data_IF_527995279092
#
_entry.id   IF_527995279092
#
_cell.length_a   1.000
_cell.length_b   1.000
_cell.length_c   1.000
_cell.angle_alpha   90.00
_cell.angle_beta   90.00
_cell.angle_gamma   90.00
#
_symmetry.space_group_name_H-M   'P 1'
#
loop_
_entity.id
_entity.type
_entity.pdbx_description
1 polymer ?
#
# COMPACT_ATOMS: atom_id res chain seq x y z
N UNK A 1 -41.08 41.04 8.63
CA UNK A 1 -41.08 41.99 9.43
C UNK A 1 -39.07 41.66 9.67
N UNK A 2 -38.42 42.46 9.14
CA UNK A 2 -37.97 43.94 9.59
C UNK A 2 -37.08 43.41 10.78
N UNK A 3 -35.57 43.37 10.57
CA UNK A 3 -34.42 43.88 10.29
C UNK A 3 -34.36 45.39 11.34
N UNK A 4 -33.68 45.05 12.39
CA UNK A 4 -32.91 46.98 12.47
C UNK A 4 -31.27 46.59 11.98
N UNK A 5 -30.92 47.90 11.43
CA UNK A 5 -29.92 48.49 10.81
C UNK A 5 -29.38 49.03 12.08
N UNK A 6 -28.38 49.62 11.43
CA UNK A 6 -27.28 50.49 12.65
C UNK A 6 -27.77 52.21 12.79
N UNK A 7 -27.02 53.10 13.61
CA UNK A 7 -27.02 54.25 13.37
C UNK A 7 -25.37 54.97 13.88
N UNK A 8 -24.49 54.93 13.33
CA UNK A 8 -24.30 56.50 12.97
C UNK A 8 -23.59 57.60 12.99
N UNK A 9 -22.43 57.95 12.42
CA UNK A 9 -21.77 59.07 12.97
C UNK A 9 -21.86 60.42 12.75
N UNK A 10 -21.94 61.36 13.54
CA UNK A 10 -20.92 62.59 13.02
C UNK A 10 -19.88 62.97 13.25
N UNK A 11 -18.64 63.12 13.03
CA UNK A 11 -18.45 64.38 12.49
C UNK A 11 -17.78 65.15 13.23
N UNK A 12 -16.68 65.57 13.50
CA UNK A 12 -16.39 67.30 13.15
C UNK A 12 -15.17 67.29 13.08
N UNK A 13 -14.84 68.22 11.93
CA UNK A 13 -13.58 68.73 10.93
C UNK A 13 -13.08 69.68 12.35
N UNK A 14 -11.85 69.95 12.15
CA UNK A 14 -10.68 71.16 11.85
C UNK A 14 -9.61 71.46 10.96
N UNK A 15 -9.65 71.76 10.31
CA UNK A 15 -8.51 71.98 9.08
C UNK A 15 -7.95 73.65 9.57
N UNK A 16 -6.48 73.62 10.01
CA UNK A 16 -5.74 74.83 9.81
C UNK A 16 -4.43 74.67 9.84
N UNK A 17 -3.04 74.76 9.12
CA UNK A 17 -1.75 75.25 9.67
C UNK A 17 -0.85 74.31 8.82
N UNK A 18 -0.19 74.97 7.67
CA UNK A 18 0.50 75.06 6.49
C UNK A 18 1.49 74.62 7.63
N UNK A 19 2.53 73.20 7.53
CA UNK A 19 3.77 73.61 7.45
C UNK A 19 4.82 72.43 6.71
N UNK A 20 5.68 72.73 5.94
CA UNK A 20 6.52 71.55 4.95
C UNK A 20 7.63 71.14 5.62
N UNK A 21 7.49 69.95 6.61
CA UNK A 21 8.30 68.91 7.03
C UNK A 21 9.45 68.77 6.53
N UNK A 22 10.78 69.77 6.40
CA UNK A 22 11.86 68.88 5.32
C UNK A 22 12.84 68.28 6.97
N UNK A 23 12.82 67.20 6.13
CA UNK A 23 13.30 66.04 6.82
C UNK A 23 15.25 65.82 6.38
N UNK A 24 15.90 65.77 7.45
CA UNK A 24 17.66 66.11 8.13
C UNK A 24 18.21 65.32 7.09
N UNK A 25 19.59 65.21 6.42
CA UNK A 25 20.22 64.86 5.49
C UNK A 25 20.80 63.07 5.71
N UNK A 26 20.70 62.57 6.95
CA UNK A 26 21.65 61.23 7.55
C UNK A 26 20.80 59.93 7.74
N UNK A 27 19.83 59.89 6.91
CA UNK A 27 18.79 58.81 6.66
C UNK A 27 18.49 58.16 4.94
N UNK A 28 19.37 57.70 4.35
CA UNK A 28 18.86 57.26 3.50
C UNK A 28 19.12 55.34 3.63
N UNK A 29 17.73 55.59 3.63
CA UNK A 29 17.62 54.01 3.01
C UNK A 29 16.26 53.85 2.71
N UNK A 30 16.05 53.45 1.58
CA UNK A 30 14.52 52.32 0.85
C UNK A 30 15.18 52.37 -0.44
N UNK A 31 14.88 50.83 -0.45
CA UNK A 31 15.48 49.54 -1.29
C UNK A 31 14.58 50.34 -2.01
N UNK A 32 15.14 49.83 -3.83
CA UNK A 32 14.48 49.89 -4.99
C UNK A 32 12.97 49.92 -5.54
N UNK A 33 12.13 51.10 -5.79
CA UNK A 33 10.70 50.27 -6.76
C UNK A 33 11.10 51.17 -7.71
N UNK A 34 10.70 49.62 -8.78
CA UNK A 34 10.35 49.94 -10.14
C UNK A 34 9.41 50.95 -10.53
N UNK A 35 9.64 52.06 -11.20
CA UNK A 35 8.60 52.53 -11.94
C UNK A 35 8.13 51.77 -13.08
N UNK A 36 6.51 51.43 -12.97
CA UNK A 36 5.95 50.94 -14.24
C UNK A 36 6.56 51.92 -14.88
N UNK A 37 7.27 51.54 -16.37
CA UNK A 37 6.95 52.04 -17.40
C UNK A 37 5.30 52.78 -17.68
N UNK A 38 5.44 53.97 -18.64
CA UNK A 38 4.04 54.02 -19.11
C UNK A 38 3.96 53.04 -19.77
N UNK A 39 4.12 52.21 -20.99
CA UNK A 39 4.14 51.60 -21.88
C UNK A 39 3.40 50.40 -21.48
N UNK A 40 3.42 49.95 -20.12
CA UNK A 40 2.82 48.61 -19.87
C UNK A 40 1.60 48.91 -18.65
N UNK A 41 1.04 50.60 -18.68
CA UNK A 41 0.07 50.97 -17.71
C UNK A 41 -1.03 50.27 -18.54
N UNK A 42 -1.62 50.06 -19.19
CA UNK A 42 -2.97 49.43 -19.42
C UNK A 42 -3.02 48.00 -20.27
N UNK A 43 -1.65 47.51 -19.94
CA UNK A 43 -1.93 46.31 -20.77
C UNK A 43 -1.91 44.93 -19.52
N UNK A 44 -3.47 43.90 -20.08
CA UNK A 44 -3.17 42.88 -18.90
C UNK A 44 -3.34 41.74 -19.70
N UNK A 45 -2.00 41.03 -18.81
CA UNK A 45 -1.83 40.06 -19.23
C UNK A 45 -2.92 38.75 -17.96
N UNK A 46 -2.90 37.61 -18.75
CA UNK A 46 -3.42 36.59 -18.37
C UNK A 46 -2.49 35.39 -16.92
N UNK A 47 -3.53 35.21 -16.33
CA UNK A 47 -3.12 34.87 -15.47
C UNK A 47 -1.19 33.95 -15.28
N UNK A 48 -0.71 33.79 -14.66
CA UNK A 48 0.87 33.53 -14.52
C UNK A 48 1.88 34.61 -15.11
N UNK A 49 1.09 35.32 -15.90
CA UNK A 49 1.95 36.72 -16.71
C UNK A 49 1.99 38.12 -16.27
N UNK A 50 3.28 38.53 -16.66
CA UNK A 50 3.24 39.94 -16.13
C UNK A 50 3.90 40.82 -17.54
N UNK A 51 3.08 42.21 -17.71
CA UNK A 51 4.01 42.74 -18.71
C UNK A 51 5.34 43.60 -18.72
N UNK A 52 6.10 43.20 -19.56
CA UNK A 52 7.49 43.58 -19.34
C UNK A 52 7.98 44.43 -20.99
N UNK A 53 8.53 45.52 -20.90
CA UNK A 53 8.81 46.07 -22.42
C UNK A 53 10.35 45.61 -22.96
N UNK A 54 10.25 45.03 -24.14
CA UNK A 54 10.78 44.32 -25.18
C UNK A 54 12.16 45.94 -25.85
N UNK A 55 13.39 44.82 -26.10
CA UNK A 55 14.63 46.04 -26.14
C UNK A 55 13.37 46.79 -27.58
N UNK A 56 12.68 46.74 -28.05
CA UNK A 56 12.17 47.76 -29.16
C UNK A 56 11.21 48.75 -28.59
N UNK A 57 11.14 48.76 -27.24
CA UNK A 57 9.96 49.57 -26.49
C UNK A 57 8.80 49.02 -26.58
N UNK A 58 8.24 47.96 -27.10
CA UNK A 58 7.26 47.54 -27.07
C UNK A 58 6.54 46.63 -25.99
N UNK A 59 5.30 46.79 -25.53
CA UNK A 59 4.98 45.64 -24.39
C UNK A 59 4.90 44.32 -24.31
N UNK A 60 4.90 43.78 -23.94
CA UNK A 60 4.99 42.06 -24.61
C UNK A 60 4.73 41.43 -22.47
N UNK A 61 4.02 40.53 -22.97
CA UNK A 61 3.53 39.41 -21.61
C UNK A 61 4.57 37.81 -21.46
N UNK A 62 5.31 38.32 -20.53
CA UNK A 62 5.80 36.96 -20.34
C UNK A 62 5.69 36.57 -19.13
N UNK A 63 6.51 35.05 -18.71
CA UNK A 63 6.25 34.53 -17.69
C UNK A 63 6.45 35.24 -16.27
N UNK A 64 5.27 35.18 -15.23
CA UNK A 64 6.32 35.39 -13.91
C UNK A 64 7.40 34.61 -13.89
N UNK A 65 8.90 35.19 -12.91
CA UNK A 65 10.26 35.10 -12.95
C UNK A 65 9.46 34.38 -11.34
N UNK A 66 9.11 34.99 -10.43
CA UNK A 66 9.06 34.64 -9.22
C UNK A 66 7.74 34.85 -8.69
N UNK A 67 6.95 34.26 -7.95
CA UNK A 67 5.66 34.65 -7.40
C UNK A 67 6.01 34.75 -5.46
N UNK A 68 5.23 35.84 -5.08
CA UNK A 68 5.39 36.43 -3.35
C UNK A 68 5.20 34.95 -2.66
N UNK A 69 5.74 35.09 -1.68
CA UNK A 69 5.62 33.70 -1.35
C UNK A 69 4.86 33.97 0.03
N UNK A 70 3.74 32.54 -0.52
CA UNK A 70 2.61 32.50 0.28
C UNK A 70 2.22 31.31 0.66
N UNK A 71 1.52 30.77 1.54
CA UNK A 71 1.30 29.11 1.82
C UNK A 71 -0.02 29.02 1.56
N UNK A 72 -0.55 28.61 0.71
CA UNK A 72 -2.15 28.62 0.46
C UNK A 72 -2.10 27.63 -0.69
N UNK A 73 -1.82 26.14 -0.67
CA UNK A 73 -1.91 25.17 -1.41
C UNK A 73 -3.13 24.77 -2.35
N UNK A 74 -2.51 24.36 -3.50
CA UNK A 74 -3.71 24.19 -4.55
C UNK A 74 -3.03 22.85 -5.09
N UNK A 75 -4.39 22.03 -5.80
CA UNK A 75 -4.27 20.67 -6.41
C UNK A 75 -4.86 21.49 -7.50
N UNK A 76 -3.41 21.12 -8.84
CA UNK A 76 -3.72 21.35 -10.37
C UNK A 76 -4.48 20.45 -10.95
N UNK A 77 -5.17 20.48 -12.29
CA UNK A 77 -6.06 19.46 -13.01
C UNK A 77 -4.75 18.60 -13.44
N UNK A 78 -3.78 18.93 -13.80
CA UNK A 78 -2.30 17.51 -14.00
C UNK A 78 -2.50 17.01 -12.33
N UNK A 79 -2.88 16.78 -11.18
CA UNK A 79 -2.47 16.64 -9.96
C UNK A 79 -1.22 16.42 -9.25
N UNK A 80 -0.27 17.83 -9.71
CA UNK A 80 0.64 18.09 -9.11
C UNK A 80 -0.13 19.30 -7.89
N UNK A 81 0.46 19.18 -6.46
CA UNK A 81 0.29 20.33 -5.55
C UNK A 81 1.21 21.57 -5.91
N UNK A 82 0.89 22.73 -6.00
CA UNK A 82 1.04 24.06 -5.64
C UNK A 82 1.05 24.42 -4.56
N UNK A 83 2.54 25.33 -4.64
CA UNK A 83 2.06 26.35 -2.75
C UNK A 83 1.52 27.28 -2.80
N UNK A 84 0.79 27.72 -3.69
CA UNK A 84 0.05 29.05 -4.27
C UNK A 84 -0.55 28.57 -5.77
N UNK A 85 -1.54 29.97 -6.00
CA UNK A 85 -2.12 29.96 -7.06
C UNK A 85 -1.33 30.33 -8.26
N UNK A 86 -0.35 31.75 -7.82
CA UNK A 86 0.62 32.03 -8.68
C UNK A 86 1.59 31.29 -9.12
N UNK A 87 2.13 30.24 -8.40
CA UNK A 87 2.87 29.09 -8.82
C UNK A 87 2.20 28.03 -10.15
N UNK A 88 0.87 27.77 -9.79
CA UNK A 88 0.29 27.27 -10.91
C UNK A 88 0.17 27.72 -12.31
N UNK A 89 0.05 28.96 -11.83
CA UNK A 89 -0.27 29.50 -13.12
C UNK A 89 1.09 30.01 -13.89
N UNK A 90 2.28 30.38 -13.06
CA UNK A 90 3.94 30.52 -13.40
C UNK A 90 3.87 29.15 -14.75
N UNK A 91 3.74 27.90 -13.67
CA UNK A 91 3.93 26.62 -14.32
C UNK A 91 3.06 26.33 -15.35
N UNK A 92 1.89 26.81 -15.70
CA UNK A 92 1.36 26.60 -16.95
C UNK A 92 1.72 27.64 -17.92
N UNK A 93 2.23 28.63 -17.72
CA UNK A 93 2.62 29.13 -18.39
C UNK A 93 4.31 29.03 -18.79
N UNK A 94 5.40 28.63 -17.94
CA UNK A 94 6.43 27.84 -18.35
C UNK A 94 6.59 26.46 -19.30
N UNK A 95 5.33 25.99 -19.09
CA UNK A 95 4.85 24.43 -19.79
C UNK A 95 4.28 24.77 -21.32
N UNK A 96 3.22 25.78 -20.91
CA UNK A 96 2.24 25.41 -22.06
C UNK A 96 1.02 24.80 -22.11
N UNK A 97 1.39 24.74 -20.46
CA UNK A 97 0.35 23.38 -20.41
C UNK A 97 -0.78 24.10 -19.83
N UNK A 98 -2.16 24.25 -19.99
CA UNK A 98 -3.62 24.40 -19.62
C UNK A 98 -3.25 23.41 -18.20
N UNK A 99 -3.37 24.15 -17.37
CA UNK A 99 -3.27 23.83 -15.73
C UNK A 99 -4.41 24.73 -15.25
N UNK A 100 -5.45 24.07 -14.32
CA UNK A 100 -6.60 24.60 -14.04
C UNK A 100 -6.50 24.31 -12.38
N UNK A 101 -7.06 24.95 -11.52
CA UNK A 101 -7.42 24.48 -9.90
C UNK A 101 -8.40 23.57 -10.15
N UNK A 102 -7.76 22.38 -9.16
CA UNK A 102 -8.70 21.09 -9.24
C UNK A 102 -9.47 21.69 -8.15
N UNK A 103 -8.74 21.68 -7.29
CA UNK A 103 -9.46 21.78 -5.52
C UNK A 103 -8.77 22.65 -4.89
N UNK A 104 -8.77 23.29 -3.79
CA UNK A 104 -8.31 23.94 -2.82
C UNK A 104 -7.28 23.17 -2.00
N UNK A 105 -6.34 23.66 -1.44
CA UNK A 105 -5.36 22.52 -0.42
C UNK A 105 -4.41 21.67 -1.36
N UNK A 106 -3.93 20.51 -0.74
CA UNK A 106 -2.85 19.58 -1.88
C UNK A 106 -3.53 18.59 -2.20
N UNK A 107 -3.58 18.42 -3.32
CA UNK A 107 -3.26 17.34 -3.90
C UNK A 107 -3.76 15.93 -3.10
N UNK A 108 -4.88 15.48 -3.38
CA UNK A 108 -4.52 13.82 -2.49
C UNK A 108 -3.75 13.39 -3.47
N UNK A 109 -2.56 12.81 -2.43
CA UNK A 109 -2.17 11.47 -3.21
C UNK A 109 -2.44 10.46 -3.42
N UNK A 110 -2.91 10.42 -4.91
CA UNK A 110 -3.31 9.05 -5.70
C UNK A 110 -2.26 8.05 -4.69
N UNK A 111 -2.35 6.99 -3.86
CA UNK A 111 -1.51 5.95 -3.68
C UNK A 111 -1.30 5.38 -4.53
N UNK A 112 -0.24 5.82 -4.97
CA UNK A 112 0.56 4.58 -6.03
C UNK A 112 1.15 4.02 -5.06
N UNK A 113 1.36 2.96 -5.61
CA UNK A 113 1.95 1.67 -4.72
C UNK A 113 3.84 2.23 -4.64
N UNK A 114 3.94 2.82 -4.30
CA UNK A 114 5.17 3.00 -3.22
C UNK A 114 5.14 2.38 -2.10
N UNK A 115 6.13 1.12 -1.57
CA UNK A 115 6.28 0.40 -0.68
C UNK A 115 5.89 1.50 0.67
N UNK A 116 5.30 1.70 1.56
CA UNK A 116 5.23 1.32 2.74
C UNK A 116 5.31 -0.82 2.20
N UNK A 117 6.13 -0.97 3.58
CA UNK A 117 5.69 -1.92 3.24
C UNK A 117 4.53 -2.73 3.40
N UNK A 118 4.10 -3.34 2.07
CA UNK A 118 2.73 -3.84 1.66
C UNK A 118 2.53 -4.61 3.08
N UNK A 119 1.10 -4.43 3.62
CA UNK A 119 0.88 -5.74 4.61
C UNK A 119 0.74 -6.67 4.58
N UNK A 120 1.55 -8.10 5.01
CA UNK A 120 1.64 -9.38 4.93
C UNK A 120 0.55 -10.02 4.28
N UNK A 121 0.05 -10.87 3.26
CA UNK A 121 -0.47 -11.70 2.51
C UNK A 121 -1.01 -12.85 3.55
N UNK A 122 -1.89 -12.79 4.04
CA UNK A 122 -1.97 -13.73 5.63
C UNK A 122 -3.81 -14.06 5.71
N UNK A 123 -3.94 -15.61 6.52
CA UNK A 123 -4.81 -16.15 6.55
C UNK A 123 -5.97 -15.78 8.06
N UNK A 124 -6.26 -14.58 7.88
CA UNK A 124 -7.62 -14.36 9.23
C UNK A 124 -7.80 -15.71 9.38
N UNK A 125 -8.59 -15.64 10.78
CA UNK A 125 -9.62 -16.70 11.26
C UNK A 125 -10.86 -16.74 11.06
N UNK A 126 -11.25 -15.63 9.83
CA UNK A 126 -12.47 -15.37 8.95
C UNK A 126 -12.19 -16.10 7.72
N UNK A 127 -10.81 -16.23 7.41
CA UNK A 127 -10.88 -16.84 5.70
C UNK A 127 -11.08 -18.25 6.01
N UNK A 128 -10.19 -18.73 7.11
CA UNK A 128 -10.22 -20.34 7.19
C UNK A 128 -11.37 -20.59 8.04
N UNK A 129 -12.10 -20.07 8.60
CA UNK A 129 -13.29 -20.68 8.70
C UNK A 129 -14.48 -20.21 7.77
N UNK A 130 -14.34 -19.86 7.14
CA UNK A 130 -14.64 -19.51 5.82
C UNK A 130 -14.27 -20.66 4.88
N UNK A 131 -13.52 -21.20 4.55
CA UNK A 131 -12.67 -21.98 3.77
C UNK A 131 -13.04 -23.45 4.31
N UNK A 132 -12.61 -23.86 5.64
CA UNK A 132 -13.80 -24.81 6.19
C UNK A 132 -15.17 -24.89 6.01
N UNK A 133 -16.07 -23.62 6.26
CA UNK A 133 -17.24 -24.35 6.32
C UNK A 133 -17.94 -24.55 4.36
N UNK A 134 -17.31 -24.03 3.27
CA UNK A 134 -17.44 -24.53 2.02
C UNK A 134 -17.23 -25.75 1.40
N UNK A 135 -16.41 -26.23 2.39
CA UNK A 135 -15.77 -27.23 2.11
C UNK A 135 -16.69 -27.88 2.91
N UNK A 136 -17.18 -28.29 4.47
CA UNK A 136 -17.96 -28.55 4.77
C UNK A 136 -19.47 -28.97 4.00
N UNK A 137 -19.71 -27.82 3.58
CA UNK A 137 -20.95 -27.47 2.58
C UNK A 137 -21.28 -28.51 1.35
N UNK A 138 -19.67 -28.69 0.33
CA UNK A 138 -19.81 -28.89 -0.57
C UNK A 138 -19.82 -30.26 -0.37
N UNK A 139 -19.25 -30.89 0.69
CA UNK A 139 -19.30 -32.67 0.97
C UNK A 139 -20.60 -32.86 1.65
N UNK A 140 -21.16 -32.48 1.98
CA UNK A 140 -22.66 -32.37 3.14
C UNK A 140 -23.90 -33.08 1.35
N UNK A 141 -23.27 -31.61 -0.10
CA UNK A 141 -23.99 -31.94 -0.51
C UNK A 141 -23.64 -33.01 -1.41
N UNK A 142 -22.08 -33.63 -1.60
CA UNK A 142 -22.15 -35.25 -2.10
C UNK A 142 -22.86 -35.84 -1.54
N UNK A 143 -22.87 -36.19 -0.04
CA UNK A 143 -23.35 -37.04 0.26
C UNK A 143 -24.72 -37.57 0.15
N UNK A 144 -24.78 -38.68 -0.46
CA UNK A 144 -25.51 -39.90 -1.24
C UNK A 144 -26.55 -40.21 -0.05
N UNK A 145 -27.96 -39.92 0.37
CA UNK A 145 -28.83 -40.75 1.27
C UNK A 145 -29.54 -41.90 0.74
N UNK A 146 -29.80 -42.75 2.27
CA UNK A 146 -29.96 -44.44 1.44
C UNK A 146 -30.96 -44.47 0.83
N UNK A 147 -31.10 -45.33 -0.34
CA UNK A 147 -31.90 -45.99 -1.47
C UNK A 147 -32.72 -47.00 -1.31
N UNK A 148 -33.69 -47.10 -1.85
CA UNK A 148 -34.34 -48.61 -1.37
C UNK A 148 -33.64 -50.18 -1.96
N UNK A 149 -32.39 -49.70 -3.30
CA UNK A 149 -32.19 -50.65 -3.54
C UNK A 149 -30.01 -50.58 -3.38
N UNK A 150 -29.89 -49.41 -2.84
CA UNK A 150 -28.26 -49.36 -2.89
C UNK A 150 -28.26 -48.43 -1.27
N UNK A 151 -27.26 -48.68 -0.31
CA UNK A 151 -27.33 -48.10 0.75
C UNK A 151 -26.07 -46.76 0.50
N UNK A 152 -26.71 -45.62 1.15
CA UNK A 152 -26.07 -44.41 0.49
C UNK A 152 -24.88 -44.43 0.83
N UNK A 153 -24.15 -43.11 0.91
CA UNK A 153 -22.79 -42.50 1.82
C UNK A 153 -23.18 -42.02 3.13
N UNK A 154 -22.57 -41.87 3.87
CA UNK A 154 -22.66 -40.93 5.16
C UNK A 154 -21.43 -40.21 4.84
N UNK A 155 -21.16 -38.79 5.66
CA UNK A 155 -20.33 -37.86 5.73
C UNK A 155 -18.85 -38.47 5.95
N UNK A 156 -18.80 -38.95 6.58
CA UNK A 156 -17.34 -39.92 6.86
C UNK A 156 -16.72 -40.93 5.96
N UNK A 157 -17.96 -41.72 5.09
CA UNK A 157 -17.56 -42.19 4.07
C UNK A 157 -17.16 -41.52 2.73
N UNK A 158 -17.79 -40.72 2.61
CA UNK A 158 -17.32 -39.57 1.59
C UNK A 158 -15.95 -38.96 1.61
N UNK A 159 -15.64 -38.54 2.87
CA UNK A 159 -14.49 -37.91 3.56
C UNK A 159 -13.41 -38.93 2.78
N UNK A 160 -13.38 -39.90 3.79
CA UNK A 160 -12.49 -41.21 3.30
C UNK A 160 -12.09 -41.21 1.96
N UNK A 161 -13.47 -41.06 1.21
CA UNK A 161 -13.18 -41.30 -0.40
C UNK A 161 -12.06 -40.31 -0.72
N UNK A 162 -12.63 -39.12 -0.45
CA UNK A 162 -12.00 -38.29 -0.92
C UNK A 162 -10.38 -37.97 -0.07
N UNK A 163 -10.28 -38.05 0.98
CA UNK A 163 -9.05 -38.38 1.31
C UNK A 163 -7.65 -39.86 0.88
N UNK A 164 -8.49 -40.75 0.51
CA UNK A 164 -7.58 -41.91 0.55
C UNK A 164 -7.44 -41.87 -1.52
N UNK A 165 -8.30 -40.54 -2.59
CA UNK A 165 -8.18 -40.22 -3.49
C UNK A 165 -6.86 -38.97 -3.68
N UNK A 166 -6.36 -38.46 -3.14
CA UNK A 166 -5.07 -37.26 -3.01
C UNK A 166 -4.18 -37.74 -1.98
N UNK A 167 -4.55 -38.80 -1.25
CA UNK A 167 -3.13 -39.37 -0.47
C UNK A 167 -2.04 -39.95 -1.37
N UNK A 168 -0.80 -40.09 -1.14
CA UNK A 168 0.14 -40.34 -2.60
C UNK A 168 0.63 -42.23 -1.52
N UNK A 169 -0.28 -42.33 -0.95
CA UNK A 169 0.04 -44.01 -0.24
C UNK A 169 0.59 -43.60 0.79
N UNK A 170 1.00 -42.92 1.95
CA UNK A 170 1.82 -42.40 3.07
C UNK A 170 0.53 -42.51 4.13
N UNK A 171 -0.91 -42.85 3.82
CA UNK A 171 -1.48 -42.28 4.35
C UNK A 171 -1.87 -41.35 5.49
N UNK A 172 -1.02 -40.56 4.87
CA UNK A 172 -1.53 -39.09 6.03
C UNK A 172 -1.61 -37.89 4.71
N UNK A 173 -2.04 -36.63 4.57
CA UNK A 173 -2.79 -36.05 3.94
C UNK A 173 -1.90 -34.57 4.07
N UNK A 174 -0.85 -34.18 3.51
CA UNK A 174 0.54 -32.81 3.30
C UNK A 174 -0.38 -31.78 2.55
N UNK A 175 0.40 -30.91 3.33
CA UNK A 175 -0.03 -29.25 2.52
C UNK A 175 -0.43 -29.13 1.37
N UNK A 176 0.63 -30.03 0.01
CA UNK A 176 0.67 -29.97 -1.06
C UNK A 176 -1.01 -30.68 -1.36
N UNK A 177 -1.29 -32.03 -1.22
CA UNK A 177 -2.39 -33.20 -1.23
C UNK A 177 -3.36 -32.61 -0.65
N UNK A 178 -3.64 -31.59 0.77
CA UNK A 178 -4.94 -31.04 1.00
C UNK A 178 -4.88 -30.10 0.16
N UNK A 179 -4.29 -29.02 -0.37
CA UNK A 179 -4.76 -27.89 -1.88
C UNK A 179 -5.23 -28.71 -3.06
N UNK A 180 -4.99 -29.79 -3.32
CA UNK A 180 -4.94 -30.60 -4.42
C UNK A 180 -6.39 -30.92 -4.51
N UNK A 181 -6.84 -31.12 -3.43
CA UNK A 181 -8.22 -31.83 -2.55
C UNK A 181 -9.55 -30.40 -2.92
N UNK A 182 -8.52 -29.35 -2.21
CA UNK A 182 -9.66 -28.26 -2.07
C UNK A 182 -9.51 -27.64 -3.90
N UNK A 183 -8.28 -28.33 -4.79
CA UNK A 183 -8.59 -27.57 -6.22
C UNK A 183 -9.62 -28.35 -7.30
N UNK A 184 -10.24 -29.86 -6.61
CA UNK A 184 -11.41 -30.95 -6.74
C UNK A 184 -12.54 -29.87 -7.54
N UNK A 185 -13.07 -28.57 -6.67
CA UNK A 185 -13.89 -28.20 -6.50
C UNK A 185 -14.12 -26.86 -6.57
N UNK A 186 -13.10 -26.36 -6.99
CA UNK A 186 -12.85 -24.91 -7.05
C UNK A 186 -13.76 -23.91 -7.14
N UNK A 187 -15.01 -24.36 -7.83
CA UNK A 187 -15.99 -23.27 -8.01
C UNK A 187 -16.89 -23.17 -6.24
N UNK A 188 -16.84 -24.28 -5.85
CA UNK A 188 -17.50 -24.52 -4.62
C UNK A 188 -16.68 -23.51 -3.77
N UNK A 189 -15.41 -23.82 -3.37
CA UNK A 189 -14.15 -24.06 -2.18
C UNK A 189 -13.60 -22.90 -2.59
N UNK A 190 -13.62 -21.92 -3.85
CA UNK A 190 -12.56 -20.69 -3.93
C UNK A 190 -12.97 -19.72 -2.85
N UNK A 191 -11.89 -18.81 -2.28
CA UNK A 191 -12.23 -17.77 -1.43
C UNK A 191 -11.17 -16.69 -2.16
N UNK A 192 -11.73 -15.40 -2.00
CA UNK A 192 -11.51 -14.24 -2.56
C UNK A 192 -11.44 -13.06 -1.45
N UNK A 193 -10.20 -12.71 -1.11
CA UNK A 193 -9.83 -11.58 -0.22
C UNK A 193 -9.36 -10.51 -0.85
N UNK A 194 -8.43 -10.83 -2.21
CA UNK A 194 -7.17 -10.08 -2.78
C UNK A 194 -7.73 -9.79 -3.89
N UNK A 195 -7.72 -8.60 -4.28
CA UNK A 195 -7.87 -8.39 -6.12
C UNK A 195 -7.36 -9.45 -6.95
N UNK A 196 -5.94 -9.80 -6.76
CA UNK A 196 -5.36 -10.35 -7.56
C UNK A 196 -5.02 -11.81 -7.34
N UNK A 197 -5.12 -12.45 -8.38
CA UNK A 197 -5.46 -13.86 -8.47
C UNK A 197 -3.72 -14.63 -7.46
N UNK A 198 -2.88 -14.72 -8.17
CA UNK A 198 -1.90 -15.35 -6.93
C UNK A 198 -1.44 -15.11 -5.52
N UNK A 199 -2.32 -13.62 -5.34
CA UNK A 199 -2.25 -13.20 -3.85
C UNK A 199 -3.66 -14.16 -2.93
N UNK A 200 -4.60 -14.71 -3.99
CA UNK A 200 -5.80 -15.58 -3.87
C UNK A 200 -4.91 -17.12 -3.45
N UNK A 201 -3.68 -17.65 -4.04
CA UNK A 201 -3.68 -18.70 -4.16
C UNK A 201 -2.49 -18.79 -3.18
N UNK A 202 -1.54 -18.15 -2.41
CA UNK A 202 -0.72 -17.62 -1.49
C UNK A 202 -2.21 -17.62 -0.30
N UNK A 203 -3.23 -16.97 -0.21
CA UNK A 203 -3.72 -16.52 0.80
C UNK A 203 -4.50 -18.56 1.34
N UNK A 204 -4.86 -18.73 -0.08
CA UNK A 204 -5.37 -20.94 -0.39
C UNK A 204 -4.52 -21.34 0.69
N UNK A 205 -2.90 -20.89 0.25
CA UNK A 205 -1.84 -21.89 1.74
C UNK A 205 -1.64 -22.22 2.00
N UNK A 206 -1.59 -20.44 2.97
CA UNK A 206 -1.77 -19.62 4.60
C UNK A 206 -3.38 -20.80 5.26
N UNK A 207 -4.49 -20.48 4.50
CA UNK A 207 -5.65 -21.64 5.27
C UNK A 207 -5.42 -22.63 5.46
N UNK A 208 -4.82 -23.38 4.30
CA UNK A 208 -4.86 -24.70 4.17
C UNK A 208 -3.90 -24.87 5.90
N UNK A 209 -2.19 -24.20 5.90
CA UNK A 209 -1.14 -24.46 6.74
C UNK A 209 -2.14 -23.98 8.27
N UNK A 210 -2.58 -23.26 8.24
CA UNK A 210 -3.49 -22.69 9.22
C UNK A 210 -5.20 -23.70 9.93
N UNK A 211 -5.18 -24.69 8.88
CA UNK A 211 -6.05 -25.84 9.20
C UNK A 211 -5.67 -26.86 9.44
N UNK A 212 -4.33 -27.18 9.02
CA UNK A 212 -3.45 -28.31 9.68
C UNK A 212 -2.85 -28.22 11.03
N UNK A 213 -2.60 -27.45 11.22
CA UNK A 213 -2.38 -26.99 12.85
C UNK A 213 -3.05 -26.89 13.28
N UNK A 214 -4.28 -26.72 13.19
CA UNK A 214 -5.37 -26.69 13.85
C UNK A 214 -6.05 -28.29 14.23
N UNK A 215 -5.30 -28.66 13.66
CA UNK A 215 -6.18 -30.24 13.70
C UNK A 215 -5.45 -31.24 14.24
N UNK A 216 -3.78 -31.26 13.84
CA UNK A 216 -2.72 -31.70 13.82
C UNK A 216 -2.80 -32.22 15.35
N UNK A 217 -2.73 -33.24 15.96
CA UNK A 217 -2.75 -33.49 17.36
C UNK A 217 -1.41 -33.67 17.69
N UNK A 218 -0.73 -34.95 16.59
CA UNK A 218 0.48 -35.26 17.20
C UNK A 218 1.77 -34.37 16.86
N UNK A 219 1.76 -33.31 15.99
CA UNK A 219 2.60 -32.31 15.48
C UNK A 219 3.21 -32.56 14.71
N UNK A 220 2.85 -33.36 13.13
CA UNK A 220 4.14 -34.07 12.55
C UNK A 220 3.84 -33.54 11.14
N UNK A 221 2.57 -31.95 10.99
CA UNK A 221 2.36 -31.20 10.03
C UNK A 221 1.64 -31.92 9.00
N UNK A 222 1.18 -33.35 9.23
CA UNK A 222 0.38 -33.92 8.04
C UNK A 222 -0.96 -34.32 9.00
N UNK A 223 -2.09 -34.53 8.04
CA UNK A 223 -3.33 -35.06 8.48
C UNK A 223 -3.50 -36.38 8.39
N UNK A 224 -3.57 -37.33 9.71
CA UNK A 224 -4.03 -38.54 9.50
C UNK A 224 -5.69 -38.20 9.12
N UNK A 225 -6.55 -39.63 8.82
CA UNK A 225 -7.52 -39.65 8.36
C UNK A 225 -8.65 -38.89 9.59
N UNK A 226 -8.24 -39.23 10.74
CA UNK A 226 -8.75 -39.13 11.80
C UNK A 226 -8.65 -37.69 12.44
N UNK A 227 -7.57 -37.01 12.18
CA UNK A 227 -7.32 -35.37 12.29
C UNK A 227 -8.14 -34.73 11.05
N UNK A 228 -8.32 -35.18 9.96
CA UNK A 228 -8.82 -34.58 8.77
C UNK A 228 -10.17 -35.11 8.73
N UNK A 229 -11.23 -35.82 9.96
CA UNK A 229 -12.44 -36.03 9.96
C UNK A 229 -12.52 -34.89 10.75
N UNK A 230 -11.76 -35.35 11.87
CA UNK A 230 -12.40 -33.71 13.00
C UNK A 230 -12.08 -32.53 12.37
N UNK A 231 -10.99 -32.36 11.52
CA UNK A 231 -10.70 -30.51 10.95
C UNK A 231 -12.35 -30.64 10.37
N UNK A 232 -12.93 -31.29 9.71
CA UNK A 232 -14.16 -30.98 8.76
C UNK A 232 -15.21 -31.59 9.16
N UNK A 233 -15.37 -31.88 10.33
CA UNK A 233 -16.72 -32.49 11.62
C UNK A 233 -17.40 -31.25 11.38
N UNK A 234 -19.00 -31.32 10.97
CA UNK A 234 -19.84 -30.27 11.00
C UNK A 234 -20.03 -29.38 12.24
N UNK A 235 -20.10 -30.10 13.40
CA UNK A 235 -20.28 -29.79 14.81
C UNK A 235 -19.27 -29.30 15.60
N UNK A 236 -17.64 -29.27 14.74
CA UNK A 236 -16.48 -28.89 15.29
C UNK A 236 -16.65 -27.25 15.23
N UNK A 237 -16.72 -26.34 16.16
CA UNK A 237 -16.05 -24.78 15.97
C UNK A 237 -14.59 -24.98 16.52
N UNK A 238 -13.82 -24.71 15.00
CA UNK A 238 -12.09 -24.02 15.34
C UNK A 238 -12.53 -22.97 16.96
N UNK A 239 -11.52 -23.45 17.74
CA UNK A 239 -10.69 -22.37 18.71
C UNK A 239 -10.34 -21.16 18.22
N UNK A 240 -10.81 -20.06 18.79
CA UNK A 240 -10.02 -18.83 18.47
C UNK A 240 -8.60 -19.13 19.16
N UNK A 241 -7.60 -18.70 18.32
CA UNK A 241 -6.18 -18.71 18.83
C UNK A 241 -5.78 -17.40 18.66
N UNK A 242 -5.05 -16.89 20.00
CA UNK A 242 -4.52 -15.56 19.87
C UNK A 242 -2.98 -15.55 19.93
N UNK A 243 -2.64 -14.69 19.12
CA UNK A 243 -1.07 -14.46 18.95
C UNK A 243 -0.15 -13.92 20.64
N UNK A 244 0.84 -14.64 20.47
CA UNK A 244 1.48 -14.08 22.17
C UNK A 244 2.57 -13.06 21.79
N UNK A 245 2.60 -11.91 22.31
CA UNK A 245 4.18 -11.34 22.10
C UNK A 245 4.31 -10.49 23.55
N UNK A 246 5.42 -11.45 23.83
CA UNK A 246 5.97 -10.83 24.85
C UNK A 246 4.61 -11.60 26.46
N UNK A 247 5.04 -10.58 27.13
CA UNK A 247 3.24 -11.05 28.26
C UNK A 247 2.26 -10.70 27.85
N UNK A 248 1.53 -9.88 26.65
CA UNK A 248 0.05 -9.72 26.21
C UNK A 248 -0.26 -11.11 25.14
N UNK A 249 -1.49 -10.77 24.78
CA UNK A 249 -2.15 -11.72 23.74
C UNK A 249 -2.70 -10.78 22.98
N UNK A 250 -2.69 -11.15 21.52
CA UNK A 250 -3.29 -10.19 20.80
C UNK A 250 -4.28 -10.75 19.66
N UNK A 251 -5.28 -9.90 19.15
CA UNK A 251 -6.18 -10.28 18.64
C UNK A 251 -6.20 -10.84 17.05
N UNK A 252 -6.80 -11.39 16.48
CA UNK A 252 -6.65 -11.66 14.67
C UNK A 252 -6.84 -10.36 14.34
N UNK A 253 -5.74 -10.08 13.41
CA UNK A 253 -5.69 -8.58 12.57
C UNK A 253 -4.65 -7.16 13.36
N UNK A 254 -4.57 -8.43 14.69
CA UNK A 254 -3.59 -6.99 15.35
C UNK A 254 -2.20 -6.72 14.59
N UNK A 255 -2.10 -5.98 14.75
CA UNK A 255 -0.76 -5.10 13.76
C UNK A 255 0.77 -4.67 14.82
N UNK A 256 1.95 -5.06 14.61
CA UNK A 256 3.31 -4.73 15.46
C UNK A 256 3.74 -4.37 14.18
N UNK A 257 5.00 -3.69 14.48
CA UNK A 257 6.75 -3.55 13.68
C UNK A 257 7.17 -4.09 14.20
N UNK A 258 8.58 -4.70 13.59
CA UNK A 258 9.46 -5.45 14.34
C UNK A 258 10.93 -4.68 13.41
N UNK A 259 11.12 -3.92 13.50
CA UNK A 259 12.33 -2.78 13.06
C UNK A 259 11.12 -2.13 11.99
N UNK A 260 12.14 -2.80 10.36
CA UNK A 260 11.20 -2.17 8.98
C UNK A 260 10.15 -3.06 8.52
N UNK A 261 9.36 -3.98 9.12
CA UNK A 261 9.17 -5.17 9.37
C UNK A 261 7.73 -4.99 9.53
N UNK A 262 6.55 -5.21 8.79
CA UNK A 262 5.09 -4.99 9.37
C UNK A 262 4.49 -6.66 9.58
N UNK A 263 4.28 -6.55 10.50
CA UNK A 263 3.58 -7.99 11.08
C UNK A 263 1.92 -8.40 11.37
N UNK A 264 1.43 -8.87 11.17
CA UNK A 264 -0.04 -9.18 11.46
C UNK A 264 -0.28 -10.34 12.12
N UNK A 265 -1.15 -10.29 13.49
CA UNK A 265 -1.16 -11.75 13.89
C UNK A 265 -2.67 -12.56 13.18
N UNK A 266 -2.68 -13.25 12.69
CA UNK A 266 -3.32 -14.21 11.56
C UNK A 266 -3.91 -15.50 12.28
N UNK A 267 -4.68 -16.22 12.57
CA UNK A 267 -4.81 -18.07 12.89
C UNK A 267 -3.88 -17.89 14.17
N UNK A 268 -3.80 -17.37 15.09
CA UNK A 268 -2.64 -17.18 16.24
C UNK A 268 -1.52 -17.35 16.19
N UNK A 269 -1.22 -16.85 15.19
CA UNK A 269 0.61 -16.76 14.58
C UNK A 269 0.98 -15.24 13.74
N UNK A 270 2.13 -14.76 14.13
CA UNK A 270 2.87 -13.61 13.78
C UNK A 270 3.14 -13.97 12.44
N UNK A 271 2.83 -13.19 11.34
CA UNK A 271 3.33 -13.21 10.34
C UNK A 271 3.78 -11.80 9.78
N UNK A 272 5.06 -12.25 9.58
CA UNK A 272 5.75 -10.51 8.85
C UNK A 272 6.36 -10.16 7.94
N UNK A 273 6.41 -9.39 7.17
CA UNK A 273 7.18 -9.04 5.84
C UNK A 273 8.88 -8.94 6.19
N UNK A 274 9.06 -9.82 5.07
CA UNK A 274 10.44 -10.29 5.38
C UNK A 274 11.48 -9.03 4.19
N UNK A 275 11.60 -7.97 4.64
CA UNK A 275 12.42 -6.97 4.35
C UNK A 275 13.86 -6.74 4.91
N UNK A 276 15.08 -6.56 4.62
CA UNK A 276 16.30 -6.12 4.85
C UNK A 276 16.05 -5.01 5.52
N UNK A 277 16.31 -5.11 6.62
CA UNK A 277 15.83 -3.52 7.27
C UNK A 277 17.88 -2.82 7.06
N UNK A 278 17.92 -1.91 6.17
CA UNK A 278 19.21 -1.69 6.18
C UNK A 278 19.03 -0.01 5.50
N UNK A 279 19.49 0.68 7.04
CA UNK A 279 19.50 2.41 7.11
C UNK A 279 20.16 3.00 5.65
N UNK A 280 19.04 2.61 4.52
CA UNK A 280 18.85 3.49 3.27
C UNK A 280 17.83 2.78 2.56
N UNK A 281 16.45 3.02 2.58
CA UNK A 281 15.62 2.59 1.91
C UNK A 281 16.42 3.18 0.11
N UNK A 282 16.38 2.39 -0.79
CA UNK A 282 17.27 2.36 -2.10
C UNK A 282 16.06 3.85 -2.40
N UNK A 283 16.19 5.11 -2.69
CA UNK A 283 16.63 5.77 -3.21
C UNK A 283 16.23 5.50 -4.46
N UNK A 284 15.23 5.25 -4.97
CA UNK A 284 15.00 4.54 -6.49
C UNK A 284 14.77 5.73 -7.29
N UNK A 285 16.28 6.33 -8.19
CA UNK A 285 16.45 7.77 -8.95
C UNK A 285 15.60 7.15 -9.73
N UNK A 286 14.79 8.07 -10.56
CA UNK A 286 14.03 7.76 -11.37
C UNK A 286 14.78 7.58 -12.34
N UNK A 287 15.13 6.67 -13.12
CA UNK A 287 15.95 6.76 -14.54
C UNK A 287 14.18 6.69 -15.33
N UNK A 288 13.82 7.18 -15.93
CA UNK A 288 13.01 7.01 -16.98
C UNK A 288 13.62 5.96 -17.96
N UNK A 289 13.16 4.74 -18.50
CA UNK A 289 13.48 4.02 -19.60
C UNK A 289 14.37 2.83 -19.62
N UNK A 290 13.31 1.55 -19.96
CA UNK A 290 13.59 0.19 -20.07
C UNK A 290 14.39 -0.58 -19.19
N UNK A 291 13.48 -1.51 -18.86
CA UNK A 291 13.77 -2.94 -18.45
C UNK A 291 15.21 -2.99 -19.34
N UNK A 292 15.93 -3.74 -18.70
CA UNK A 292 16.91 -4.18 -19.18
C UNK A 292 17.31 -5.64 -17.74
N UNK A 293 16.88 -6.91 -18.47
CA UNK A 293 17.18 -8.15 -17.76
C UNK A 293 18.80 -8.48 -18.01
N UNK A 294 19.09 -8.97 -16.65
CA UNK A 294 20.66 -8.97 -16.41
C UNK A 294 20.87 -10.30 -17.25
N UNK A 295 21.77 -9.46 -17.79
CA UNK A 295 23.14 -10.76 -18.77
C UNK A 295 23.47 -12.11 -18.51
N UNK A 296 23.01 -13.12 -19.22
CA UNK A 296 23.39 -14.24 -18.85
C UNK A 296 24.91 -14.41 -17.88
N UNK A 297 25.95 -13.73 -19.08
CA UNK A 297 27.28 -13.61 -18.33
C UNK A 297 27.61 -13.24 -16.75
N UNK A 298 26.26 -11.96 -16.67
CA UNK A 298 26.60 -11.28 -14.79
C UNK A 298 25.65 -12.45 -14.04
N UNK A 299 24.94 -13.41 -14.69
CA UNK A 299 24.33 -14.09 -13.99
C UNK A 299 25.65 -15.70 -13.36
N UNK A 300 25.95 -15.72 -14.45
CA UNK A 300 27.45 -16.81 -14.36
C UNK A 300 28.00 -16.38 -13.25
N UNK A 301 28.74 -15.08 -13.40
CA UNK A 301 29.83 -14.37 -12.30
C UNK A 301 28.96 -14.60 -11.50
N UNK A 302 27.65 -14.42 -10.74
CA UNK A 302 26.81 -14.16 -9.71
C UNK A 302 26.83 -15.93 -8.96
N UNK A 303 26.62 -16.82 -9.97
CA UNK A 303 26.55 -18.23 -9.58
C UNK A 303 28.06 -18.31 -9.26
N UNK A 304 29.29 -18.00 -9.79
CA UNK A 304 30.43 -18.68 -9.41
C UNK A 304 30.99 -17.92 -8.31
N UNK A 305 30.42 -16.67 -7.97
CA UNK A 305 30.91 -16.26 -6.38
C UNK A 305 29.96 -16.96 -5.45
N UNK A 306 28.75 -17.29 -5.39
CA UNK A 306 27.69 -17.88 -4.56
C UNK A 306 28.74 -19.39 -4.28
N UNK A 307 28.85 -20.25 -4.89
CA UNK A 307 29.24 -21.47 -5.42
C UNK A 307 31.18 -20.93 -4.65
N UNK A 308 31.75 -20.38 -4.44
CA UNK A 308 32.70 -20.01 -4.01
C UNK A 308 33.38 -19.68 -2.94
N UNK A 309 32.33 -18.99 -1.88
CA UNK A 309 31.49 -18.92 -0.83
C UNK A 309 30.84 -19.97 0.13
N UNK A 310 30.45 -21.14 -0.67
CA UNK A 310 30.28 -22.54 -0.95
C UNK A 310 30.94 -23.57 0.01
N UNK A 311 31.80 -23.29 -1.09
CA UNK A 311 33.15 -24.14 -1.16
C UNK A 311 34.36 -23.92 -0.04
N UNK A 312 34.54 -22.42 0.64
CA UNK A 312 34.80 -22.00 1.70
C UNK A 312 34.24 -22.25 2.90
N UNK A 313 33.12 -22.42 2.93
CA UNK A 313 32.29 -22.78 4.04
C UNK A 313 32.20 -23.96 4.20
N UNK A 314 32.46 -24.99 3.10
CA UNK A 314 32.40 -26.42 3.51
C UNK A 314 33.88 -26.72 4.10
N UNK A 315 35.03 -25.90 3.07
CA UNK A 315 36.96 -26.12 3.76
C UNK A 315 36.57 -26.08 5.17
N UNK A 316 35.82 -24.38 5.56
CA UNK A 316 35.85 -24.62 7.13
C UNK A 316 35.44 -25.01 7.85
N UNK A 317 34.45 -26.15 7.66
CA UNK A 317 33.85 -27.10 8.06
C UNK A 317 34.15 -28.60 8.50
N UNK A 318 35.54 -29.05 7.38
CA UNK A 318 36.03 -29.76 7.54
C UNK A 318 37.29 -28.89 8.70
N UNK A 319 37.83 -28.33 8.58
CA UNK A 319 38.67 -28.25 9.37
C UNK A 319 38.46 -27.80 10.74
N UNK A 320 37.22 -28.16 11.16
CA UNK A 320 36.95 -28.14 12.65
C UNK A 320 36.54 -29.50 13.23
N UNK A 321 36.60 -30.03 12.02
CA UNK A 321 36.53 -32.01 12.71
C UNK A 321 37.86 -32.76 13.06
N UNK A 322 39.24 -31.93 12.74
CA UNK A 322 40.64 -32.35 13.26
C UNK A 322 41.17 -31.67 14.25
N UNK A 323 40.27 -31.56 15.51
CA UNK A 323 40.79 -30.99 16.50
C UNK A 323 40.19 -31.47 17.59
#
# INVERSE_FOLDING_TARGET
>A
MTAFRSNVLPVNLAILGNTRWRWPPSMRSCIISHSKSKVCANVFCGAGRECAVTEKGEPSCLCIEQCKPHKRSVCGSNGKTYRNHCELHRDACLTGLKIQVYHDGHCEEKKTDKAVAASPIVCYLANRNELRSRVIQWLQNEVVPDGWFAKGSNFSDTLLKYFKDYDNGDSQLDSTEFLKFLQHNETAINITSYADEENNRLLRSLCVDALIELSDENTDWKLSFDEFLNCFKPGFNPPERKCALEDETYEDGAETQVECNRCVCACGNWVCTAVTCTDKVPAVEKTEGADQEMTEEEWTRRVAELNKHQETVEKMKVSTKDI
#
